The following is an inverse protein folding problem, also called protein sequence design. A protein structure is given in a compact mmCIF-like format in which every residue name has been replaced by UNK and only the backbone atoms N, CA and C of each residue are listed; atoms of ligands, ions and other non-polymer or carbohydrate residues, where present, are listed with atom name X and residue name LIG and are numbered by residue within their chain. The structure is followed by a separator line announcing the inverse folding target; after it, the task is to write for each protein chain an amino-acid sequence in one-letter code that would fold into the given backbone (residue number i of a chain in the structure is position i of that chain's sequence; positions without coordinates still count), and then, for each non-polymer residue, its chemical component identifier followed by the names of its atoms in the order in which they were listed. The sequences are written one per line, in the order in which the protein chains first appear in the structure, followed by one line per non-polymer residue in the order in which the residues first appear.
data_IF_945836464749
#
_entry.id   IF_945836464749
#
_cell.length_a   1.000
_cell.length_b   1.000
_cell.length_c   1.000
_cell.angle_alpha   90.00
_cell.angle_beta   90.00
_cell.angle_gamma   90.00
#
_symmetry.space_group_name_H-M   'P 1'
#
loop_
_entity.id
_entity.type
_entity.pdbx_description
1 polymer ?
#
# COMPACT_ATOMS: atom_id res chain seq x y z
N UNK A 1 7.29 -4.19 15.87
CA UNK A 1 8.37 -5.32 16.49
C UNK A 1 8.98 -5.70 15.13
N UNK A 2 10.28 -5.27 15.17
CA UNK A 2 10.79 -6.01 13.67
C UNK A 2 11.32 -7.17 13.89
N UNK A 3 11.69 -7.75 12.61
CA UNK A 3 11.91 -9.16 12.52
C UNK A 3 12.99 -9.21 12.80
N UNK A 4 13.88 -9.68 13.90
CA UNK A 4 15.03 -9.11 13.68
C UNK A 4 15.62 -11.24 13.97
N UNK A 5 16.15 -11.35 12.93
CA UNK A 5 16.72 -12.81 13.10
C UNK A 5 15.90 -13.92 12.39
N UNK A 6 14.91 -13.59 11.86
CA UNK A 6 13.58 -14.41 11.62
C UNK A 6 13.58 -14.71 10.33
N UNK A 7 14.93 -14.17 9.23
CA UNK A 7 14.89 -14.66 7.91
C UNK A 7 15.55 -16.02 7.38
N UNK A 8 16.31 -16.36 8.76
CA UNK A 8 16.93 -17.85 8.90
C UNK A 8 15.51 -18.68 8.96
N UNK A 9 14.31 -18.35 9.36
CA UNK A 9 13.62 -19.88 9.98
C UNK A 9 12.78 -19.39 9.08
N UNK A 10 12.24 -18.86 7.69
CA UNK A 10 11.60 -18.94 6.95
C UNK A 10 9.98 -18.53 7.02
N UNK A 11 10.43 -17.48 8.28
CA UNK A 11 9.03 -17.06 9.08
C UNK A 11 8.38 -16.05 8.42
N UNK A 12 9.35 -15.03 7.12
CA UNK A 12 8.96 -14.14 6.58
C UNK A 12 8.51 -14.55 4.98
N UNK A 13 7.16 -14.78 5.39
CA UNK A 13 7.41 -15.09 3.53
C UNK A 13 7.51 -13.40 3.15
N UNK A 14 8.32 -13.93 1.33
CA UNK A 14 8.48 -12.90 0.67
C UNK A 14 7.10 -12.68 -0.26
N UNK A 15 6.68 -11.40 -0.43
CA UNK A 15 5.77 -11.47 -1.52
C UNK A 15 5.62 -9.93 -2.06
N UNK A 16 4.95 -10.05 -2.89
CA UNK A 16 5.59 -8.54 -3.75
C UNK A 16 4.63 -7.87 -3.41
N UNK A 17 5.56 -6.37 -3.38
CA UNK A 17 5.50 -5.13 -3.14
C UNK A 17 4.68 -4.42 -3.95
N UNK A 18 3.94 -4.20 -3.10
CA UNK A 18 3.15 -2.86 -4.10
C UNK A 18 3.84 -1.28 -4.24
N UNK A 19 4.02 -0.93 -5.62
CA UNK A 19 4.61 -0.12 -6.30
C UNK A 19 3.97 1.09 -7.04
N UNK A 20 3.60 2.26 -6.80
CA UNK A 20 3.34 3.30 -7.73
C UNK A 20 4.19 3.68 -9.17
N UNK A 21 4.32 3.28 -10.00
CA UNK A 21 5.45 3.83 -10.99
C UNK A 21 6.92 3.55 -10.81
N UNK A 22 7.24 2.49 -9.95
CA UNK A 22 7.91 1.99 -9.80
C UNK A 22 8.65 2.32 -7.62
N UNK A 23 8.03 3.46 -7.62
CA UNK A 23 8.30 3.77 -6.15
C UNK A 23 7.28 2.90 -4.85
N UNK A 24 7.95 2.59 -3.83
CA UNK A 24 7.51 1.39 -2.66
C UNK A 24 6.23 2.91 -2.23
N UNK A 25 4.51 2.15 -2.19
CA UNK A 25 3.69 2.67 -1.00
C UNK A 25 4.53 2.48 0.47
N UNK A 26 4.92 1.81 0.84
CA UNK A 26 5.64 1.59 2.16
C UNK A 26 6.90 1.00 2.27
N UNK A 27 7.58 1.74 3.17
CA UNK A 27 9.28 0.97 3.74
C UNK A 27 9.24 0.05 4.60
N UNK A 28 7.74 -0.51 5.20
CA UNK A 28 8.08 -2.01 6.10
C UNK A 28 6.91 -2.41 5.57
N UNK A 29 6.61 -3.67 5.16
CA UNK A 29 6.15 -4.66 4.91
C UNK A 29 5.64 -6.07 6.47
N UNK A 30 4.99 -6.27 6.66
CA UNK A 30 4.32 -7.10 7.70
C UNK A 30 4.87 -8.50 7.29
N UNK A 31 5.43 -9.03 7.56
CA UNK A 31 5.67 -10.44 7.47
C UNK A 31 4.96 -11.79 7.46
N UNK A 32 3.98 -11.63 8.00
CA UNK A 32 2.47 -12.52 7.62
C UNK A 32 1.27 -12.01 7.91
N UNK A 33 0.73 -11.71 6.90
CA UNK A 33 -0.14 -10.34 7.08
C UNK A 33 -1.73 -11.12 7.46
N UNK A 34 -1.68 -12.75 7.67
CA UNK A 34 -2.67 -13.03 8.41
C UNK A 34 -2.51 -12.98 9.96
N UNK A 35 -2.05 -12.70 10.75
CA UNK A 35 -1.34 -12.77 11.97
C UNK A 35 -1.44 -11.50 12.41
N UNK A 36 -2.09 -10.48 13.25
CA UNK A 36 -2.29 -9.51 13.78
C UNK A 36 -0.95 -8.92 14.29
N UNK A 37 0.01 -10.08 15.33
CA UNK A 37 1.03 -9.71 15.73
C UNK A 37 2.15 -9.91 15.49
N UNK A 38 2.34 -9.97 13.48
CA UNK A 38 3.56 -10.72 13.25
C UNK A 38 4.34 -9.29 13.25
N UNK A 39 5.54 -9.36 12.82
CA UNK A 39 6.42 -8.49 12.81
C UNK A 39 6.91 -7.77 11.53
N UNK A 40 7.30 -6.76 11.04
CA UNK A 40 7.67 -6.22 10.04
C UNK A 40 9.09 -6.11 9.42
N UNK A 41 9.26 -6.44 8.72
CA UNK A 41 10.29 -6.04 7.58
C UNK A 41 11.00 -4.70 7.03
N UNK A 42 11.79 -4.54 7.04
CA UNK A 42 12.80 -2.75 6.74
C UNK A 42 12.67 -3.28 5.20
N UNK A 43 12.13 -2.32 4.47
CA UNK A 43 12.70 -2.37 2.78
C UNK A 43 14.34 -1.54 3.09
N UNK A 44 15.48 -1.72 1.96
CA UNK A 44 16.30 -1.14 1.87
C UNK A 44 16.88 0.63 2.21
N UNK A 45 17.23 1.11 3.24
CA UNK A 45 17.72 2.56 3.46
C UNK A 45 17.82 2.98 1.78
N UNK A 46 17.47 4.21 1.69
CA UNK A 46 17.15 5.20 0.61
C UNK A 46 16.41 4.24 -0.79
N UNK A 47 15.63 3.64 -0.72
CA UNK A 47 14.40 2.81 -2.14
C UNK A 47 13.10 3.60 -1.69
N UNK A 48 13.59 4.10 -3.40
CA UNK A 48 12.27 4.79 -3.93
C UNK A 48 11.04 4.98 -2.98
N UNK A 49 10.28 5.96 -2.34
CA UNK A 49 9.22 5.39 -2.11
C UNK A 49 8.38 6.52 -1.75
N UNK A 50 6.69 6.55 -1.60
CA UNK A 50 5.76 7.75 -1.83
C UNK A 50 5.25 8.02 0.12
N UNK A 51 5.68 9.53 -0.08
CA UNK A 51 5.41 10.18 1.15
C UNK A 51 3.65 10.57 1.11
N UNK A 52 3.00 9.64 1.59
CA UNK A 52 1.09 10.07 1.14
C UNK A 52 0.58 11.12 2.36
N UNK A 53 1.15 11.69 3.20
CA UNK A 53 1.01 12.56 4.38
C UNK A 53 0.38 14.02 3.89
N UNK A 54 0.80 14.26 2.66
CA UNK A 54 0.27 15.51 1.71
C UNK A 54 -0.15 14.84 0.72
N UNK A 55 -0.53 13.79 -0.05
CA UNK A 55 -1.82 13.08 -0.95
C UNK A 55 -2.94 13.47 -0.65
N UNK A 56 -3.66 14.12 -2.19
CA UNK A 56 -4.64 14.32 -2.05
C UNK A 56 -6.15 12.92 -1.89
N UNK A 57 -6.90 13.07 -1.24
CA UNK A 57 -8.02 12.13 -0.84
C UNK A 57 -8.18 11.94 -3.11
N UNK A 58 -8.67 10.72 -2.98
CA UNK A 58 -9.46 10.07 -3.92
C UNK A 58 -10.23 8.66 -3.97
N UNK A 59 -11.16 8.36 -4.73
CA UNK A 59 -11.88 7.12 -4.59
C UNK A 59 -11.42 5.93 -5.99
N UNK A 60 -11.54 4.95 -5.10
CA UNK A 60 -10.71 3.79 -5.95
C UNK A 60 -11.98 3.48 -7.28
N UNK A 61 -11.26 3.67 -8.56
CA UNK A 61 -11.82 2.45 -9.66
C UNK A 61 -10.83 2.14 -10.03
N UNK A 62 -11.67 0.45 -10.72
CA UNK A 62 -10.71 -0.41 -11.02
C UNK A 62 -9.20 -0.67 -10.69
N UNK A 63 -8.96 -0.50 -9.31
CA UNK A 63 -7.72 -0.13 -8.80
C UNK A 63 -7.11 0.78 -8.70
N UNK A 64 -7.47 2.04 -9.22
CA UNK A 64 -6.79 3.21 -9.84
C UNK A 64 -7.76 4.29 -8.95
N UNK A 65 -6.88 5.18 -7.90
CA UNK A 65 -7.35 6.84 -7.26
C UNK A 65 -7.37 7.44 -8.17
N UNK A 66 -9.22 7.91 -8.03
CA UNK A 66 -8.98 8.71 -8.95
C UNK A 66 -9.82 10.67 -8.02
N UNK A 67 -9.75 11.63 -8.39
CA UNK A 67 -10.26 11.86 -7.76
C UNK A 67 -11.95 12.29 -8.11
N UNK A 68 -12.99 13.19 -6.96
CA UNK A 68 -14.16 12.47 -6.95
C UNK A 68 -15.01 12.77 -8.07
N UNK A 69 -14.95 13.87 -9.06
CA UNK A 69 -15.48 14.50 -10.12
C UNK A 69 -14.89 13.76 -11.61
N UNK A 70 -13.59 12.39 -11.60
CA UNK A 70 -13.46 11.76 -12.38
C UNK A 70 -14.06 10.09 -11.91
N UNK A 71 -14.24 9.85 -10.67
CA UNK A 71 -14.76 8.82 -9.87
C UNK A 71 -16.58 9.06 -10.55
N UNK A 72 -16.89 10.24 -10.34
CA UNK A 72 -18.18 9.91 -10.56
C UNK A 72 -18.59 10.04 -12.19
N UNK A 73 -17.90 10.82 -12.97
CA UNK A 73 -17.96 10.29 -14.30
C UNK A 73 -17.62 8.82 -14.72
N UNK A 74 -17.00 8.22 -14.10
CA UNK A 74 -16.22 6.76 -14.48
C UNK A 74 -17.78 5.61 -14.10
N UNK A 75 -18.14 5.95 -12.40
CA UNK A 75 -19.00 4.88 -11.96
C UNK A 75 -20.54 5.41 -12.64
N UNK A 76 -20.83 7.07 -13.21
CA UNK A 76 -21.87 6.93 -14.22
C UNK A 76 -21.94 5.81 -15.64
N UNK A 77 -20.72 5.87 -16.41
CA UNK A 77 -20.22 5.04 -17.45
C UNK A 77 -20.38 3.75 -17.09
N UNK A 78 -19.95 2.70 -16.18
CA UNK A 78 -20.23 1.50 -15.99
C UNK A 78 -20.00 1.45 -14.68
N UNK A 79 -20.83 0.47 -13.86
CA UNK A 79 -21.26 0.32 -12.33
C UNK A 79 -19.76 0.32 -11.80
N UNK A 80 -19.74 0.41 -10.63
CA UNK A 80 -18.69 0.21 -9.61
C UNK A 80 -18.39 -1.05 -9.52
N UNK A 81 -17.63 -1.57 -9.18
CA UNK A 81 -17.07 -2.71 -8.43
C UNK A 81 -17.29 -2.98 -6.92
N UNK A 82 -17.87 -2.90 -6.28
CA UNK A 82 -18.06 -2.76 -4.85
C UNK A 82 -17.51 -3.99 -3.89
N UNK A 83 -17.70 -5.06 -4.79
CA UNK A 83 -17.28 -6.47 -4.08
C UNK A 83 -16.24 -6.59 -3.73
N UNK A 84 -15.95 -7.09 -2.16
CA UNK A 84 -14.68 -6.87 -1.62
C UNK A 84 -14.03 -8.56 -2.53
N UNK A 85 -12.82 -8.50 -3.30
CA UNK A 85 -11.91 -9.74 -3.60
C UNK A 85 -11.74 -10.34 -2.60
N UNK A 86 -11.26 -10.33 -1.50
CA UNK A 86 -10.73 -11.23 -0.37
C UNK A 86 -10.69 -10.17 0.74
N UNK A 87 -10.50 -11.34 2.52
CA UNK A 87 -10.09 -10.24 3.48
C UNK A 87 -9.03 -9.77 3.22
N UNK A 88 -9.01 -8.55 3.96
CA UNK A 88 -7.58 -7.95 4.31
C UNK A 88 -6.34 -8.41 4.67
N UNK A 89 -5.23 -8.52 4.45
CA UNK A 89 -4.12 -9.03 5.48
C UNK A 89 -4.14 -7.85 6.38
N UNK A 90 -3.21 -7.39 7.35
CA UNK A 90 -3.09 -6.91 8.52
C UNK A 90 -1.36 -5.84 8.19
N UNK A 91 -1.19 -5.41 6.82
CA UNK A 91 -0.16 -4.96 6.41
C UNK A 91 -0.42 -3.29 6.33
N UNK A 92 0.50 -2.33 6.98
CA UNK A 92 0.27 -0.83 7.06
C UNK A 92 0.00 -0.12 5.66
N UNK A 93 -1.17 -0.50 5.00
CA UNK A 93 -0.67 0.32 3.54
C UNK A 93 -1.53 2.06 3.87
N UNK A 94 -1.71 2.18 4.77
CA UNK A 94 -2.40 3.48 5.64
C UNK A 94 -2.16 4.57 6.28
N UNK A 95 -2.51 5.41 6.55
CA UNK A 95 -2.34 6.38 7.90
C UNK A 95 -3.39 7.03 8.16
N UNK A 96 -3.25 8.13 9.03
CA UNK A 96 -4.10 8.50 9.80
C UNK A 96 -5.54 9.01 8.84
N UNK A 97 -4.54 10.01 7.58
CA UNK A 97 -5.73 10.18 6.47
C UNK A 97 -6.06 8.88 5.99
N UNK A 98 -5.89 7.59 5.21
CA UNK A 98 -6.86 6.86 4.47
C UNK A 98 -5.37 5.65 4.22
N UNK A 99 -6.00 4.64 2.87
CA UNK A 99 -5.13 4.25 2.74
C UNK A 99 -4.45 4.78 1.49
N UNK A 100 -2.93 3.95 1.07
CA UNK A 100 -2.16 3.92 0.34
C UNK A 100 -2.80 3.63 -1.10
N UNK A 101 -3.30 4.45 -1.81
CA UNK A 101 -3.87 3.98 -3.26
C UNK A 101 -4.84 2.86 -3.17
N UNK A 102 -5.16 2.18 -3.99
CA UNK A 102 -6.50 1.51 -4.27
C UNK A 102 -6.11 0.06 -4.44
N UNK A 103 -4.50 -0.65 -3.70
CA UNK A 103 -4.33 -1.99 -3.51
C UNK A 103 -4.24 -2.70 -2.18
N UNK A 104 -4.04 -3.75 -1.65
CA UNK A 104 -3.92 -4.13 -0.34
C UNK A 104 -3.41 -5.70 -0.80
N UNK A 105 -3.00 -6.15 0.11
CA UNK A 105 -2.52 -7.87 0.60
C UNK A 105 -3.69 -8.61 1.03
N UNK A 106 -4.61 -9.86 0.20
CA UNK A 106 -5.18 -10.58 0.73
C UNK A 106 -4.58 -11.36 1.67
N UNK A 107 -4.98 -11.68 3.03
CA UNK A 107 -5.12 -12.15 3.99
C UNK A 107 -4.74 -13.15 4.13
N UNK A 108 -5.05 -14.57 2.94
CA UNK A 108 -4.36 -15.88 3.11
C UNK A 108 -3.37 -15.67 2.21
N UNK A 109 -2.25 -16.38 2.54
CA UNK A 109 -0.87 -16.81 1.73
C UNK A 109 -1.20 -17.10 0.29
N UNK A 110 -0.47 -16.70 -0.91
CA UNK A 110 0.71 -16.07 -1.10
C UNK A 110 0.21 -14.76 -0.90
N UNK A 111 -0.65 -13.86 0.08
CA UNK A 111 -0.72 -13.06 -0.19
C UNK A 111 -1.21 -12.08 -1.42
N UNK A 112 -1.40 -12.26 -2.34
CA UNK A 112 -1.90 -11.61 -3.99
C UNK A 112 -2.21 -10.41 -3.38
N UNK A 113 -1.49 -9.44 -4.34
CA UNK A 113 -1.86 -7.46 -4.27
C UNK A 113 -4.01 -8.08 -5.12
N UNK A 114 -4.72 -7.52 -4.00
CA UNK A 114 -6.11 -7.04 -4.28
C UNK A 114 -5.72 -5.72 -4.58
N UNK A 115 -7.18 -5.25 -5.99
CA UNK A 115 -7.76 -4.06 -5.96
C UNK A 115 -8.86 -3.94 -4.80
N UNK A 116 -9.03 -2.87 -4.13
CA UNK A 116 -10.05 -2.45 -3.06
C UNK A 116 -10.69 -2.09 -4.34
N UNK A 117 -12.62 -2.03 -3.71
CA UNK A 117 -13.47 -2.16 -4.32
C UNK A 117 -13.44 -0.61 -4.35
N UNK A 118 -14.58 -0.79 -6.14
CA UNK A 118 -14.68 0.77 -6.18
C UNK A 118 -15.49 1.52 -5.19
N UNK A 119 -15.44 3.31 -5.24
CA UNK A 119 -15.74 3.99 -4.39
C UNK A 119 -15.24 3.86 -2.84
N UNK A 120 -14.15 3.23 -2.61
CA UNK A 120 -13.67 2.60 -1.08
C UNK A 120 -12.57 4.56 -1.33
N UNK A 121 -12.24 5.18 -0.48
CA UNK A 121 -11.42 6.68 0.09
C UNK A 121 -9.97 6.03 -0.12
N UNK A 122 -9.39 6.37 -0.87
CA UNK A 122 -7.59 6.49 -1.30
C UNK A 122 -7.21 7.46 -1.35
N UNK A 123 -5.61 7.49 -0.85
CA UNK A 123 -4.65 8.66 -0.98
C UNK A 123 -3.87 8.00 -2.27
N UNK A 124 -4.24 9.68 -3.44
CA UNK A 124 -3.88 9.38 -4.39
C UNK A 124 -2.27 9.47 -4.84
N UNK A 125 -1.62 8.07 -4.94
CA UNK A 125 -0.16 7.65 -5.29
C UNK A 125 0.69 9.18 -6.14
N UNK A 126 -0.52 9.73 -7.40
CA UNK A 126 0.23 10.86 -8.07
C UNK A 126 0.32 11.68 -7.47
N UNK A 127 0.00 12.36 -6.10
CA UNK A 127 0.03 13.71 -5.92
C UNK A 127 0.82 13.27 -4.54
N UNK A 128 1.35 11.83 -3.87
CA UNK A 128 2.14 11.82 -2.94
C UNK A 128 3.61 12.38 -3.26
N UNK A 129 4.10 12.84 -2.60
CA UNK A 129 5.67 13.92 -2.73
C UNK A 129 6.59 12.39 -2.52
N UNK A 130 7.94 12.39 -3.44
CA UNK A 130 8.67 11.05 -3.28
C UNK A 130 9.96 11.67 -2.19
N UNK A 131 10.20 10.02 -1.63
CA UNK A 131 11.36 10.22 -0.53
C UNK A 131 11.62 8.49 -1.21
N UNK A 132 12.84 8.58 0.25
CA UNK A 132 13.46 7.26 0.46
C UNK A 132 13.41 6.68 1.55
N UNK A 133 13.32 5.50 1.64
CA UNK A 133 13.01 4.35 3.37
C UNK A 133 14.94 4.76 4.05
N UNK A 134 13.82 4.73 5.55
CA UNK A 134 14.89 5.07 6.63
C UNK A 134 14.03 4.51 7.81
N UNK A 135 14.46 3.34 7.60
CA UNK A 135 14.03 2.57 9.14
C UNK A 135 12.84 2.06 9.38
N UNK A 136 12.43 1.83 7.97
CA UNK A 136 10.96 0.97 7.88
C UNK A 136 9.91 1.99 7.32
N UNK A 137 10.17 3.32 7.29
CA UNK A 137 9.58 4.68 7.15
C UNK A 137 9.83 5.16 5.96
N UNK A 138 9.21 6.15 5.12
CA UNK A 138 9.22 6.93 3.91
C UNK A 138 9.37 8.28 4.37
N UNK A 139 10.94 9.18 3.87
CA UNK A 139 11.01 10.03 4.42
C UNK A 139 11.32 11.05 3.23
N UNK A 140 10.53 11.82 2.77
CA UNK A 140 10.74 13.13 1.93
C UNK A 140 12.29 13.61 1.67
N UNK A 141 12.42 13.83 -0.02
CA UNK A 141 13.45 13.96 0.09
C UNK A 141 14.84 12.75 0.31
N UNK A 142 14.83 11.79 0.93
CA UNK A 142 15.73 11.03 1.01
C UNK A 142 15.84 9.45 0.37
N UNK A 143 16.10 9.96 -1.46
CA UNK A 143 16.50 9.06 -1.96
C UNK A 143 17.59 8.76 -2.59
N UNK A 144 18.21 7.53 -3.20
CA UNK A 144 19.82 7.69 -3.90
C UNK A 144 18.90 9.03 -4.89
N UNK A 145 19.85 9.48 -5.21
CA UNK A 145 20.29 10.50 -6.62
C UNK A 145 20.96 9.21 -7.73
#
# INVERSE_FOLDING_TARGET
VQCIGLDWLGLCAEYKHIRHNGLLATCSHMCAPMRPQSCYRNEWDREPCLVFDQATFGRCYDGVCHNKSVYDGLAKRRAPKTWMPCRHGHDYLYNSRGPFGCHFYCYHYPHPIARRPDGNVCLNPRTALKGGCKSGYCVAGYQRT
#
